data_IF_682169041684
#
_entry.id   IF_682169041684
#
_cell.length_a   1.000
_cell.length_b   1.000
_cell.length_c   1.000
_cell.angle_alpha   90.00
_cell.angle_beta   90.00
_cell.angle_gamma   90.00
#
_symmetry.space_group_name_H-M   'P 1'
#
loop_
_entity.id
_entity.type
_entity.pdbx_description
1 polymer ?
#
# COMPACT_ATOMS: atom_id res chain seq x y z
N UNK A 1 -17.19 -8.46 0.11
CA UNK A 1 -18.39 -8.67 0.42
C UNK A 1 -19.39 -8.92 -0.50
N UNK A 2 -19.92 -9.77 -1.14
CA UNK A 2 -21.09 -10.24 -1.77
C UNK A 2 -22.51 -9.51 -1.67
N UNK A 3 -22.96 -8.55 -2.51
CA UNK A 3 -24.21 -7.53 -2.63
C UNK A 3 -24.68 -7.28 -3.58
N UNK A 4 -26.03 -7.19 -3.93
CA UNK A 4 -26.92 -6.79 -4.73
C UNK A 4 -26.15 -5.75 -5.73
N UNK A 5 -25.74 -4.86 -4.76
CA UNK A 5 -24.97 -3.40 -5.85
C UNK A 5 -23.46 -3.88 -5.87
N UNK A 6 -23.11 -4.59 -5.84
CA UNK A 6 -21.68 -5.30 -5.92
C UNK A 6 -21.79 -5.63 -7.56
N UNK A 7 -22.91 -6.76 -7.25
CA UNK A 7 -22.87 -7.60 -8.35
C UNK A 7 -23.40 -6.47 -9.56
N UNK A 8 -24.35 -5.75 -9.68
CA UNK A 8 -25.05 -4.60 -10.50
C UNK A 8 -23.98 -3.75 -10.92
N UNK A 9 -22.82 -3.47 -10.61
CA UNK A 9 -21.53 -2.55 -10.54
C UNK A 9 -20.87 -3.07 -11.57
N UNK A 10 -20.95 -2.33 -12.58
CA UNK A 10 -19.76 -2.35 -13.51
C UNK A 10 -18.20 -2.26 -13.22
N UNK A 11 -18.22 -1.24 -12.51
CA UNK A 11 -16.59 -0.96 -11.26
C UNK A 11 -16.58 -2.36 -10.87
N UNK A 12 -16.94 -2.92 -10.02
CA UNK A 12 -16.81 -4.12 -9.60
C UNK A 12 -16.97 -5.01 -9.86
N UNK A 13 -17.59 -5.35 -10.90
CA UNK A 13 -17.10 -6.66 -12.06
C UNK A 13 -16.03 -6.64 -12.74
N UNK A 14 -15.56 -5.32 -13.45
CA UNK A 14 -14.01 -5.33 -13.55
C UNK A 14 -12.90 -5.56 -13.04
N UNK A 15 -13.14 -4.83 -11.54
CA UNK A 15 -12.57 -5.48 -10.25
C UNK A 15 -12.23 -6.84 -9.98
N UNK A 16 -13.49 -7.36 -10.09
CA UNK A 16 -13.51 -9.14 -9.30
C UNK A 16 -12.98 -9.58 -11.14
N UNK A 17 -13.38 -9.03 -12.27
CA UNK A 17 -12.43 -9.93 -13.45
C UNK A 17 -11.29 -10.08 -13.18
N UNK A 18 -10.52 -8.90 -12.90
CA UNK A 18 -8.97 -8.89 -12.40
C UNK A 18 -8.73 -9.55 -12.25
N UNK A 19 -9.03 -9.65 -10.59
CA UNK A 19 -8.59 -11.08 -9.82
C UNK A 19 -8.43 -12.19 -9.86
N UNK A 20 -9.84 -12.47 -10.61
CA UNK A 20 -10.08 -13.87 -11.56
C UNK A 20 -9.23 -14.26 -12.54
N UNK A 21 -8.91 -12.94 -13.20
CA UNK A 21 -7.55 -13.59 -14.35
C UNK A 21 -6.30 -13.41 -13.83
N UNK A 22 -6.18 -12.69 -12.99
CA UNK A 22 -4.93 -12.91 -11.77
C UNK A 22 -4.34 -14.57 -11.41
N UNK A 23 -5.79 -15.07 -10.39
CA UNK A 23 -5.76 -16.12 -10.07
C UNK A 23 -5.96 -17.33 -10.90
N UNK A 24 -6.23 -17.48 -12.09
CA UNK A 24 -6.18 -17.92 -13.24
C UNK A 24 -4.52 -18.03 -13.74
N UNK A 25 -4.36 -17.08 -13.95
CA UNK A 25 -2.93 -16.90 -14.55
C UNK A 25 -1.59 -17.54 -13.59
N UNK A 26 -1.97 -17.41 -12.06
CA UNK A 26 -1.32 -18.23 -10.91
C UNK A 26 -1.61 -19.60 -10.97
N UNK A 27 -2.66 -20.14 -11.87
CA UNK A 27 -2.66 -21.35 -11.59
C UNK A 27 -3.31 -21.75 -10.56
N UNK A 28 -3.90 -20.86 -9.55
CA UNK A 28 -4.62 -20.93 -8.78
C UNK A 28 -6.34 -20.50 -8.67
N UNK A 29 -6.98 -21.43 -7.47
CA UNK A 29 -8.30 -20.84 -7.34
C UNK A 29 -8.84 -20.40 -5.97
N UNK A 30 -8.05 -20.18 -4.84
CA UNK A 30 -8.10 -19.84 -3.22
C UNK A 30 -7.83 -18.64 -3.06
N UNK A 31 -7.37 -17.93 -3.85
CA UNK A 31 -7.23 -16.41 -3.48
C UNK A 31 -8.19 -15.91 -3.81
N UNK A 32 -9.84 -15.55 -4.34
CA UNK A 32 -10.81 -14.97 -3.77
C UNK A 32 -11.84 -16.05 -3.03
N UNK A 33 -12.12 -14.90 -1.67
CA UNK A 33 -12.77 -15.74 -0.45
C UNK A 33 -14.26 -14.87 -0.16
N UNK A 34 -14.74 -15.00 -1.17
CA UNK A 34 -16.20 -13.97 -1.13
C UNK A 34 -16.98 -14.47 0.21
N UNK A 35 -17.19 -13.29 0.61
CA UNK A 35 -18.50 -13.59 2.08
C UNK A 35 -20.04 -13.00 1.75
N UNK A 36 -20.57 -14.31 2.43
CA UNK A 36 -21.76 -13.93 1.64
C UNK A 36 -22.68 -13.33 2.61
N UNK A 37 -23.02 -11.80 2.67
CA UNK A 37 -23.17 -11.10 3.78
C UNK A 37 -24.62 -10.35 3.97
N UNK A 38 -25.24 -10.72 2.68
CA UNK A 38 -26.63 -10.62 2.08
C UNK A 38 -27.09 -11.22 1.40
N UNK A 39 -28.80 -11.48 1.28
CA UNK A 39 -28.91 -12.32 0.18
C UNK A 39 -28.79 -11.06 -1.04
N UNK A 40 -28.77 -12.00 -2.82
CA UNK A 40 -28.31 -11.60 -3.41
C UNK A 40 -28.96 -12.34 -4.83
N UNK A 41 -30.61 -12.06 -5.24
CA UNK A 41 -31.07 -13.08 -5.34
C UNK A 41 -30.35 -13.70 -6.63
N UNK A 42 -29.80 -12.98 -7.99
CA UNK A 42 -28.96 -13.62 -8.70
C UNK A 42 -28.33 -15.25 -8.73
N UNK A 43 -27.69 -14.78 -7.29
CA UNK A 43 -26.98 -16.38 -6.62
C UNK A 43 -27.80 -16.99 -5.84
N UNK A 44 -28.92 -17.13 -5.62
CA UNK A 44 -29.85 -17.83 -5.15
C UNK A 44 -30.63 -18.41 -6.05
N UNK A 45 -30.88 -18.14 -7.00
CA UNK A 45 -31.39 -18.55 -8.28
C UNK A 45 -30.96 -19.39 -9.54
N UNK A 46 -31.13 -21.32 -9.31
CA UNK A 46 -30.44 -21.75 -9.81
C UNK A 46 -30.45 -21.61 -11.36
N UNK A 47 -29.89 -21.61 -11.92
CA UNK A 47 -29.44 -20.95 -13.59
C UNK A 47 -29.38 -19.98 -14.43
N UNK A 48 -29.56 -19.20 -13.06
CA UNK A 48 -29.27 -17.72 -13.03
C UNK A 48 -28.17 -17.16 -13.26
N UNK A 49 -26.90 -18.02 -12.65
CA UNK A 49 -25.51 -17.82 -12.67
C UNK A 49 -25.15 -17.86 -13.84
N UNK A 50 -25.33 -18.78 -14.55
CA UNK A 50 -25.23 -19.27 -15.56
C UNK A 50 -25.10 -18.58 -16.88
N UNK A 51 -25.68 -17.74 -16.74
CA UNK A 51 -25.87 -16.37 -18.12
C UNK A 51 -24.39 -15.34 -17.70
N UNK A 52 -24.46 -15.45 -16.38
CA UNK A 52 -23.05 -14.54 -16.06
C UNK A 52 -22.09 -15.21 -15.60
N UNK A 53 -21.24 -15.11 -15.73
CA UNK A 53 -19.61 -15.65 -15.92
C UNK A 53 -19.10 -15.00 -14.34
N UNK A 54 -19.65 -14.49 -13.85
CA UNK A 54 -18.97 -13.85 -12.73
C UNK A 54 -19.97 -13.98 -11.54
N UNK A 55 -21.21 -14.39 -12.12
CA UNK A 55 -22.08 -14.18 -10.95
C UNK A 55 -21.59 -16.46 -10.42
N UNK A 56 -21.31 -17.15 -11.26
CA UNK A 56 -21.26 -18.06 -11.62
C UNK A 56 -19.73 -18.44 -10.58
N UNK A 57 -18.98 -17.86 -11.10
CA UNK A 57 -17.40 -17.62 -10.24
C UNK A 57 -17.92 -17.61 -9.18
N UNK A 58 -18.71 -16.32 -8.38
CA UNK A 58 -19.07 -15.84 -6.98
C UNK A 58 -19.88 -17.27 -6.57
N UNK A 59 -20.75 -17.58 -7.19
CA UNK A 59 -21.29 -19.01 -6.45
C UNK A 59 -20.87 -20.13 -6.22
N UNK A 60 -19.56 -20.83 -6.81
CA UNK A 60 -18.92 -21.74 -6.76
C UNK A 60 -17.73 -21.38 -5.59
N UNK A 61 -17.63 -20.38 -5.08
CA UNK A 61 -16.55 -19.83 -4.08
C UNK A 61 -17.60 -19.86 -3.23
N UNK A 62 -18.62 -19.85 -2.73
CA UNK A 62 -19.49 -19.68 -1.51
C UNK A 62 -19.38 -20.64 -0.50
N UNK A 63 -18.06 -20.36 0.24
CA UNK A 63 -17.42 -20.96 1.59
C UNK A 63 -17.85 -21.11 2.56
N UNK A 64 -18.42 -20.02 2.78
CA UNK A 64 -19.50 -20.30 4.57
C UNK A 64 -20.69 -19.16 3.95
N UNK A 65 -22.03 -19.06 4.51
CA UNK A 65 -22.72 -18.19 4.16
C UNK A 65 -23.09 -17.21 5.83
N UNK A 66 -22.36 -15.71 5.69
CA UNK A 66 -22.75 -15.25 6.53
C UNK A 66 -23.30 -14.02 7.05
N UNK A 67 -24.62 -14.58 6.36
CA UNK A 67 -26.04 -13.78 6.44
C UNK A 67 -26.60 -14.40 7.42
N UNK A 68 -26.55 -15.23 8.30
CA UNK A 68 -27.01 -16.03 9.63
C UNK A 68 -26.19 -15.42 10.92
N UNK A 69 -24.47 -15.50 10.21
CA UNK A 69 -23.69 -15.41 11.88
C UNK A 69 -23.11 -13.45 11.96
N UNK A 70 -23.46 -13.22 10.99
CA UNK A 70 -23.17 -11.52 10.67
C UNK A 70 -24.28 -11.00 12.24
N UNK A 71 -24.83 -11.47 12.63
CA UNK A 71 -25.96 -11.24 13.96
C UNK A 71 -26.03 -12.00 15.01
N UNK A 72 -24.69 -12.96 14.96
CA UNK A 72 -24.45 -13.64 16.15
C UNK A 72 -23.39 -12.68 16.65
N UNK A 73 -22.98 -12.95 18.30
CA UNK A 73 -22.12 -12.24 18.96
C UNK A 73 -21.05 -13.06 18.46
N UNK A 74 -19.05 -12.87 18.23
CA UNK A 74 -18.08 -12.85 17.47
C UNK A 74 -17.62 -14.28 18.40
N UNK A 75 -17.89 -14.21 19.70
CA UNK A 75 -17.74 -14.76 21.16
C UNK A 75 -18.29 -16.56 20.81
N UNK A 76 -19.57 -16.44 20.26
CA UNK A 76 -20.50 -17.92 19.65
C UNK A 76 -19.62 -18.48 19.07
N UNK A 77 -20.13 -20.13 19.55
CA UNK A 77 -19.17 -21.29 19.05
C UNK A 77 -19.46 -21.24 17.71
N UNK A 78 -20.55 -21.10 17.08
CA UNK A 78 -20.93 -21.10 15.85
C UNK A 78 -19.86 -20.17 14.88
N UNK A 79 -20.02 -18.97 15.25
CA UNK A 79 -19.22 -17.44 14.76
C UNK A 79 -17.59 -17.95 14.90
N UNK A 80 -16.83 -18.49 16.16
CA UNK A 80 -15.52 -18.97 16.17
C UNK A 80 -15.41 -19.69 15.11
N UNK A 81 -16.33 -20.91 15.25
CA UNK A 81 -16.12 -22.11 14.36
C UNK A 81 -15.57 -21.54 12.55
N UNK A 82 -16.68 -20.47 12.35
CA UNK A 82 -16.96 -19.84 11.02
C UNK A 82 -15.50 -19.06 10.74
N UNK A 83 -15.09 -17.94 11.76
CA UNK A 83 -14.01 -17.61 11.37
C UNK A 83 -13.18 -18.22 11.39
N UNK A 84 -12.44 -19.29 12.06
CA UNK A 84 -11.44 -20.04 12.55
C UNK A 84 -11.24 -20.74 11.19
N UNK A 85 -12.06 -21.03 10.67
CA UNK A 85 -12.48 -22.12 8.73
C UNK A 85 -11.66 -21.15 7.91
N UNK A 86 -12.65 -19.84 7.83
CA UNK A 86 -12.08 -18.96 7.01
C UNK A 86 -10.65 -18.08 7.12
N UNK A 87 -10.16 -18.00 8.47
CA UNK A 87 -8.90 -17.80 8.74
C UNK A 87 -7.75 -18.74 8.46
N UNK A 88 -8.22 -20.25 8.64
CA UNK A 88 -7.54 -21.32 7.91
C UNK A 88 -7.41 -21.36 6.59
N UNK A 89 -8.31 -21.11 5.99
CA UNK A 89 -8.38 -21.02 4.60
C UNK A 89 -7.42 -19.91 3.95
N UNK A 90 -7.58 -18.50 4.87
CA UNK A 90 -6.79 -17.15 4.23
C UNK A 90 -5.13 -17.90 4.62
N UNK A 91 -5.02 -18.56 5.91
CA UNK A 91 -3.63 -18.92 5.99
C UNK A 91 -2.70 -19.84 4.58
N UNK A 92 -3.91 -20.83 4.86
CA UNK A 92 -3.16 -22.39 3.72
C UNK A 92 -3.61 -21.54 2.48
N UNK A 93 -4.15 -20.41 1.75
CA UNK A 93 -3.49 -19.76 0.51
C UNK A 93 -2.36 -19.17 0.33
N UNK A 94 -2.55 -17.87 1.73
CA UNK A 94 -0.86 -17.41 1.70
C UNK A 94 0.11 -18.42 2.05
N UNK A 95 0.51 -19.35 2.63
CA UNK A 95 1.15 -20.23 2.71
C UNK A 95 1.68 -21.24 1.32
N UNK A 96 0.94 -21.25 0.46
CA UNK A 96 1.14 -22.03 -0.40
C UNK A 96 2.10 -21.66 -1.27
N UNK A 97 2.26 -20.59 -1.52
CA UNK A 97 3.40 -19.28 -1.97
C UNK A 97 4.48 -19.23 -1.53
N UNK A 98 4.54 -19.98 0.06
CA UNK A 98 6.07 -19.84 0.24
C UNK A 98 6.66 -21.49 0.04
N UNK A 99 5.59 -22.60 -0.35
CA UNK A 99 6.45 -23.83 -0.71
C UNK A 99 6.75 -23.78 -2.06
N UNK A 100 6.32 -22.69 -2.56
CA UNK A 100 6.64 -23.00 -4.45
C UNK A 100 7.56 -22.64 -4.83
N UNK A 101 8.37 -21.40 -4.05
CA UNK A 101 9.63 -20.41 -4.05
C UNK A 101 11.18 -21.84 -3.76
N UNK A 102 10.94 -22.64 -3.13
CA UNK A 102 11.67 -23.86 -2.65
C UNK A 102 12.67 -24.27 -3.55
N UNK A 103 13.20 -23.62 -5.14
CA UNK A 103 13.83 -24.71 -5.74
C UNK A 103 15.30 -24.59 -5.79
N UNK A 104 15.69 -25.28 -5.17
CA UNK A 104 17.40 -25.64 -5.22
C UNK A 104 18.47 -25.44 -5.92
N UNK A 105 18.91 -23.99 -5.69
CA UNK A 105 20.65 -23.53 -6.41
C UNK A 105 21.44 -24.21 -5.57
N UNK A 106 21.48 -25.35 -6.41
CA UNK A 106 23.00 -25.92 -5.74
C UNK A 106 24.23 -25.31 -6.72
N UNK A 107 25.09 -25.09 -6.53
CA UNK A 107 26.32 -24.64 -7.04
C UNK A 107 26.97 -23.04 -7.24
N UNK A 108 27.58 -22.48 -6.99
CA UNK A 108 28.79 -21.80 -6.85
C UNK A 108 29.53 -21.10 -5.78
N UNK A 109 30.52 -21.98 -5.67
CA UNK A 109 31.73 -21.55 -4.96
C UNK A 109 32.02 -20.02 -4.87
N UNK A 110 32.79 -19.76 -3.98
CA UNK A 110 33.04 -17.54 -4.14
C UNK A 110 33.51 -17.78 -3.10
N UNK A 111 34.62 -17.93 -2.59
CA UNK A 111 35.85 -17.25 -1.12
C UNK A 111 35.19 -15.57 -1.32
N UNK A 112 35.36 -15.19 -0.10
CA UNK A 112 36.06 -14.25 0.11
C UNK A 112 35.78 -12.86 -0.21
N UNK A 113 34.65 -12.13 0.97
CA UNK A 113 35.20 -11.07 1.90
C UNK A 113 34.14 -10.88 2.98
N UNK A 114 34.45 -11.41 4.25
CA UNK A 114 33.47 -10.89 5.26
C UNK A 114 33.50 -9.18 5.67
N UNK A 115 32.46 -8.94 5.65
CA UNK A 115 32.12 -7.41 6.64
C UNK A 115 30.98 -7.88 7.52
N UNK A 116 30.80 -8.04 8.57
CA UNK A 116 29.66 -8.68 9.47
C UNK A 116 28.47 -8.34 9.44
N UNK A 117 27.28 -9.49 8.99
CA UNK A 117 25.91 -9.57 9.54
C UNK A 117 26.07 -9.42 10.69
N UNK A 118 25.59 -8.11 11.32
CA UNK A 118 24.93 -7.59 12.59
C UNK A 118 24.13 -8.67 12.99
N UNK A 119 23.89 -9.35 13.90
CA UNK A 119 23.09 -10.68 14.30
C UNK A 119 22.11 -9.35 14.76
N UNK A 120 21.10 -9.30 14.17
CA UNK A 120 19.81 -8.38 13.82
C UNK A 120 19.11 -8.66 15.18
N UNK A 121 19.01 -8.14 16.18
CA UNK A 121 18.04 -7.84 17.59
C UNK A 121 16.71 -7.61 16.65
N UNK A 122 15.69 -8.03 16.88
CA UNK A 122 14.24 -8.06 16.51
C UNK A 122 14.10 -6.59 16.50
N UNK A 123 13.85 -5.81 15.28
CA UNK A 123 13.38 -4.45 14.87
C UNK A 123 12.11 -4.11 15.98
N UNK A 124 11.75 -3.17 16.92
CA UNK A 124 10.52 -3.32 16.99
C UNK A 124 9.87 -2.99 16.40
N UNK A 125 8.66 -3.39 16.33
CA UNK A 125 7.67 -3.16 14.97
C UNK A 125 6.08 -2.24 15.58
N UNK A 126 6.15 -1.42 15.24
CA UNK A 126 4.18 -0.31 15.59
C UNK A 126 3.62 -1.05 15.06
N UNK A 127 2.28 -1.46 14.87
CA UNK A 127 2.04 -1.60 13.95
C UNK A 127 0.31 -0.31 14.48
N UNK A 128 -0.11 0.03 13.28
CA UNK A 128 -1.08 0.82 12.90
C UNK A 128 -2.29 0.65 12.21
N UNK A 129 -3.37 0.66 12.80
CA UNK A 129 -5.13 -0.15 12.53
C UNK A 129 -5.91 1.24 13.00
N UNK A 130 -6.52 1.59 11.62
CA UNK A 130 -7.34 2.35 11.62
C UNK A 130 -8.75 2.01 12.66
N UNK A 131 -9.37 1.06 12.56
CA UNK A 131 -10.17 0.07 13.72
C UNK A 131 -9.37 -0.45 15.07
N UNK A 132 -8.34 0.20 15.29
CA UNK A 132 -7.66 0.16 16.87
C UNK A 132 -7.22 -1.47 16.85
N UNK A 133 -7.01 -2.21 16.54
CA UNK A 133 -6.88 -4.08 16.26
C UNK A 133 -5.09 -3.25 16.27
N UNK A 134 -4.42 -2.85 16.23
CA UNK A 134 -2.94 -2.35 16.34
C UNK A 134 -2.59 -1.77 17.48
N UNK A 135 -1.45 -1.02 17.40
CA UNK A 135 -0.99 -0.11 18.95
C UNK A 135 -1.12 1.19 18.77
N UNK A 136 -1.57 1.24 17.29
CA UNK A 136 -1.68 2.93 17.55
C UNK A 136 -2.79 2.76 16.24
N UNK A 137 -4.07 3.99 16.24
CA UNK A 137 -4.63 4.24 15.31
C UNK A 137 -4.51 5.28 14.37
N UNK A 138 -3.13 6.48 14.64
CA UNK A 138 -2.86 7.05 13.55
C UNK A 138 -1.47 6.68 13.40
N UNK A 139 -1.11 7.20 12.37
CA UNK A 139 0.97 6.88 12.05
C UNK A 139 1.27 8.30 12.69
N UNK A 140 0.94 9.24 12.79
CA UNK A 140 1.72 10.54 13.93
C UNK A 140 2.32 10.24 14.92
N UNK A 141 0.89 9.24 15.43
CA UNK A 141 1.09 8.29 17.00
C UNK A 141 2.34 7.33 17.14
N UNK A 142 2.43 6.32 16.23
CA UNK A 142 3.43 5.88 16.10
C UNK A 142 4.45 6.40 15.68
N UNK A 143 4.83 7.39 14.58
CA UNK A 143 5.87 8.11 14.91
C UNK A 143 6.62 8.74 15.79
N UNK A 144 5.53 9.26 16.38
CA UNK A 144 6.15 10.00 17.55
C UNK A 144 6.35 8.83 18.95
N UNK A 145 6.23 7.81 18.86
CA UNK A 145 6.15 6.75 20.01
C UNK A 145 8.02 5.95 19.77
N UNK A 146 8.17 5.85 18.04
CA UNK A 146 9.11 5.24 17.38
C UNK A 146 10.45 5.60 17.67
N UNK A 147 11.32 4.82 17.98
CA UNK A 147 12.11 5.09 18.33
C UNK A 147 13.33 5.38 16.71
N UNK A 148 14.49 6.02 16.83
CA UNK A 148 15.41 5.98 16.08
C UNK A 148 15.51 3.87 15.34
N UNK A 149 15.69 3.43 14.15
CA UNK A 149 15.34 2.30 13.53
C UNK A 149 14.45 1.55 13.74
N UNK A 150 13.46 1.96 14.41
CA UNK A 150 12.07 1.53 14.52
C UNK A 150 11.23 1.09 13.29
N UNK A 151 10.52 0.24 12.90
CA UNK A 151 9.38 -0.18 11.89
C UNK A 151 8.19 0.47 12.18
N UNK A 152 7.38 0.84 11.11
CA UNK A 152 5.73 1.42 11.64
C UNK A 152 4.89 0.49 10.46
N UNK A 153 4.23 -0.37 10.53
CA UNK A 153 3.51 -1.31 9.48
C UNK A 153 2.22 -0.40 9.57
N UNK A 154 1.99 -0.16 8.75
CA UNK A 154 0.41 1.24 8.41
C UNK A 154 -0.66 -0.02 7.70
N UNK A 155 -1.66 -0.58 8.45
CA UNK A 155 -2.73 -1.69 7.39
C UNK A 155 -3.82 -0.97 6.95
N UNK A 156 -4.15 -1.15 6.07
CA UNK A 156 -5.54 -0.92 5.29
C UNK A 156 -6.73 -0.02 6.17
N UNK A 157 -6.44 1.50 5.68
CA UNK A 157 -7.54 2.47 6.13
C UNK A 157 -6.91 3.90 5.67
N UNK A 158 -7.85 4.70 6.00
CA UNK A 158 -7.74 6.15 6.05
C UNK A 158 -7.65 6.83 7.04
N UNK A 159 -5.92 7.50 6.83
CA UNK A 159 -5.29 8.03 7.99
C UNK A 159 -5.03 10.01 8.02
N UNK A 160 -5.47 10.56 8.69
CA UNK A 160 -5.15 11.61 8.85
C UNK A 160 -3.57 11.98 9.23
N UNK A 161 -3.17 12.99 7.96
CA UNK A 161 -1.86 13.26 7.80
C UNK A 161 -1.59 14.66 9.11
N UNK A 162 -0.23 15.25 9.21
CA UNK A 162 0.63 14.72 8.35
C UNK A 162 1.53 14.04 9.04
N UNK A 163 2.56 13.35 8.28
CA UNK A 163 3.32 11.94 8.74
C UNK A 163 5.02 12.92 8.72
N UNK A 164 5.48 13.12 9.98
CA UNK A 164 6.80 13.87 10.30
C UNK A 164 7.95 12.81 10.22
N UNK A 165 8.36 12.74 9.41
CA UNK A 165 9.73 11.80 9.66
C UNK A 165 10.66 12.93 9.88
N UNK A 166 11.26 12.73 11.57
CA UNK A 166 12.48 13.49 11.90
C UNK A 166 13.70 13.12 12.46
N UNK A 167 13.18 11.78 12.79
CA UNK A 167 14.05 10.56 12.92
C UNK A 167 14.36 9.36 12.05
N UNK A 168 15.46 8.60 12.37
CA UNK A 168 14.95 7.32 11.15
C UNK A 168 13.75 6.52 11.41
N UNK A 169 13.37 5.94 10.13
CA UNK A 169 12.14 5.25 10.62
C UNK A 169 11.90 4.94 9.30
N UNK A 170 11.26 3.30 9.54
CA UNK A 170 10.71 2.59 8.07
C UNK A 170 9.08 2.79 8.11
N UNK A 171 8.32 3.26 7.69
CA UNK A 171 7.20 3.24 7.66
C UNK A 171 6.95 2.70 6.07
N UNK A 172 5.95 1.18 6.51
CA UNK A 172 5.45 0.50 5.45
C UNK A 172 4.08 0.29 5.35
N UNK A 173 3.39 0.50 4.46
CA UNK A 173 1.97 -0.15 3.98
C UNK A 173 2.10 -1.73 4.33
N UNK A 174 1.07 -2.21 5.03
CA UNK A 174 0.36 -3.63 4.93
C UNK A 174 -0.85 -3.83 4.47
N UNK A 175 -0.18 -3.75 3.04
CA UNK A 175 -1.86 -4.86 1.84
C UNK A 175 -1.60 -3.84 0.76
N UNK A 176 -2.58 -3.95 0.00
CA UNK A 176 -2.76 -2.81 -1.26
C UNK A 176 -2.44 -1.11 -1.23
N UNK A 177 -1.69 -0.63 -2.25
CA UNK A 177 -1.76 0.24 -1.91
C UNK A 177 -2.81 1.26 -1.88
N UNK A 178 -3.78 0.89 -2.57
CA UNK A 178 -4.85 2.18 -2.67
C UNK A 178 -6.15 1.44 -1.57
N UNK A 179 -5.82 0.68 -0.60
CA UNK A 179 -6.20 0.79 0.43
C UNK A 179 -5.47 1.11 1.93
N UNK A 180 -4.58 2.10 1.41
CA UNK A 180 -3.85 2.34 2.47
C UNK A 180 -3.97 3.89 2.31
N UNK A 181 -4.57 4.83 2.77
CA UNK A 181 -4.56 6.14 2.18
C UNK A 181 -4.21 7.04 3.45
N UNK A 182 -3.55 7.98 3.48
CA UNK A 182 -2.93 9.33 4.50
C UNK A 182 -3.42 10.64 3.51
N UNK A 183 -4.38 11.57 4.03
CA UNK A 183 -4.73 12.80 3.69
C UNK A 183 -3.93 14.02 4.45
N UNK A 184 -4.11 14.38 3.74
CA UNK A 184 -3.96 16.21 4.60
C UNK A 184 -4.81 17.07 3.69
N UNK A 185 -5.60 18.01 4.44
CA UNK A 185 -6.16 18.87 4.16
C UNK A 185 -5.51 20.30 4.07
N UNK A 186 -4.05 20.88 4.67
CA UNK A 186 -3.64 21.73 4.52
C UNK A 186 -2.05 21.11 4.78
N UNK A 187 -0.85 21.83 3.88
CA UNK A 187 0.05 21.30 3.66
C UNK A 187 0.89 20.41 3.27
N UNK A 188 1.78 19.41 3.87
CA UNK A 188 2.05 17.99 3.11
C UNK A 188 2.07 17.02 3.65
N UNK A 189 1.73 16.38 2.64
CA UNK A 189 1.05 14.54 3.72
C UNK A 189 2.32 14.05 4.23
N UNK A 190 3.74 14.82 3.31
CA UNK A 190 4.96 13.84 4.02
C UNK A 190 5.87 14.97 4.62
N UNK A 191 6.48 14.91 5.22
CA UNK A 191 8.11 16.01 5.82
C UNK A 191 8.22 15.25 5.88
N UNK A 192 9.75 15.01 5.79
CA UNK A 192 10.96 14.28 6.06
C UNK A 192 11.89 15.51 5.85
N UNK A 193 12.72 15.11 7.37
CA UNK A 193 14.15 16.22 7.86
C UNK A 193 14.91 14.78 8.72
N UNK A 194 15.19 13.99 8.55
CA UNK A 194 15.50 12.66 8.93
C UNK A 194 16.92 12.74 8.25
N UNK A 195 18.22 12.02 8.75
CA UNK A 195 19.41 11.50 8.11
C UNK A 195 19.03 10.29 6.62
N UNK A 196 18.23 9.75 7.27
CA UNK A 196 17.64 8.68 6.53
C UNK A 196 16.33 8.04 6.66
N UNK A 197 15.93 7.23 5.93
CA UNK A 197 14.39 6.21 6.24
C UNK A 197 13.72 6.26 5.15
N UNK A 198 12.20 5.30 5.43
CA UNK A 198 11.48 4.64 4.31
C UNK A 198 10.43 5.12 3.88
N UNK A 199 9.76 5.29 3.03
CA UNK A 199 7.85 5.05 3.20
C UNK A 199 8.00 4.45 1.71
N UNK A 200 6.99 3.31 2.09
CA UNK A 200 6.98 2.45 1.12
C UNK A 200 5.05 1.71 1.35
N UNK A 201 4.59 1.49 0.05
CA UNK A 201 3.64 0.85 -0.28
C UNK A 201 1.95 2.02 0.11
N UNK A 202 2.22 3.55 0.21
CA UNK A 202 0.86 3.76 0.44
C UNK A 202 0.37 4.99 -0.47
N UNK A 203 -0.72 5.43 -0.23
CA UNK A 203 -1.59 6.23 -1.02
C UNK A 203 -1.47 7.48 -0.39
N UNK A 204 -0.59 8.88 -0.65
CA UNK A 204 -0.36 10.31 -0.14
C UNK A 204 -1.33 10.75 -0.77
N UNK A 205 -1.81 11.64 -0.11
CA UNK A 205 -3.30 12.78 -0.96
C UNK A 205 -2.93 13.58 -0.04
N UNK A 206 -2.74 14.62 -1.20
CA UNK A 206 -3.08 16.37 -0.60
C UNK A 206 -4.16 17.28 -1.04
N UNK A 207 -5.40 17.15 -0.46
CA UNK A 207 -6.50 17.50 -0.50
C UNK A 207 -7.08 19.17 0.03
N UNK A 208 -5.82 19.77 0.17
CA UNK A 208 -5.85 20.80 0.05
C UNK A 208 -5.61 22.26 -1.20
N UNK A 209 -5.62 23.71 -0.34
CA UNK A 209 -5.60 24.51 -1.60
C UNK A 209 -4.97 24.16 -2.34
N UNK A 210 -5.40 24.08 -3.86
CA UNK A 210 -4.42 24.27 -5.24
C UNK A 210 -2.62 24.89 -5.04
N UNK A 211 -1.76 24.22 -5.38
CA UNK A 211 -0.44 24.88 -5.18
C UNK A 211 0.31 25.01 -3.62
N UNK A 212 -0.89 24.37 -2.53
CA UNK A 212 -0.25 24.69 -1.03
C UNK A 212 0.81 23.90 -0.49
N UNK A 213 1.95 24.16 -1.05
CA UNK A 213 2.70 23.30 -0.54
C UNK A 213 3.44 21.96 -1.36
N UNK A 214 3.86 20.85 -1.55
CA UNK A 214 4.41 20.02 -2.22
C UNK A 214 3.40 18.44 -1.24
N UNK A 215 3.06 17.50 -2.00
CA UNK A 215 2.60 16.41 -1.23
C UNK A 215 3.52 15.61 -0.34
N UNK A 216 4.55 15.55 -1.00
CA UNK A 216 5.83 15.04 -0.34
C UNK A 216 7.04 16.07 0.03
N UNK A 217 7.40 16.70 1.47
CA UNK A 217 8.46 17.65 1.60
C UNK A 217 9.52 16.83 1.95
N UNK A 218 10.77 16.90 0.93
CA UNK A 218 11.97 15.67 1.88
C UNK A 218 13.20 17.30 1.74
N UNK A 219 13.31 17.57 3.10
CA UNK A 219 13.98 18.64 3.41
C UNK A 219 15.59 18.44 3.52
N UNK A 220 15.70 17.39 3.91
CA UNK A 220 17.54 16.98 4.22
C UNK A 220 17.39 14.63 3.71
N UNK A 221 18.88 14.51 3.81
CA UNK A 221 19.32 13.66 3.88
C UNK A 221 18.69 12.64 3.17
N UNK A 222 18.52 11.21 2.97
CA UNK A 222 18.18 10.17 2.23
C UNK A 222 16.84 9.11 2.80
N UNK A 223 15.94 9.82 1.94
CA UNK A 223 14.49 8.89 2.21
C UNK A 223 14.63 8.43 0.90
N UNK A 224 13.79 7.07 1.33
CA UNK A 224 13.56 5.93 0.04
C UNK A 224 11.83 5.83 -0.17
N UNK A 225 11.57 6.44 -1.18
CA UNK A 225 9.81 6.48 -1.60
C UNK A 225 9.94 5.38 -2.39
N UNK A 226 9.34 4.14 -2.06
CA UNK A 226 9.05 2.66 -2.68
C UNK A 226 7.77 2.12 -2.93
N UNK A 227 7.06 2.27 -4.12
CA UNK A 227 5.33 1.86 -4.57
C UNK A 227 4.23 2.71 -4.21
N UNK A 228 4.87 3.84 -3.47
CA UNK A 228 3.85 4.60 -3.37
C UNK A 228 3.03 5.33 -4.54
N UNK A 229 1.71 5.48 -4.07
CA UNK A 229 0.50 6.53 -5.22
C UNK A 229 0.66 8.02 -4.50
N UNK A 230 1.29 9.50 -5.22
CA UNK A 230 1.14 9.90 -5.07
C UNK A 230 -0.08 11.04 -5.86
N UNK A 231 -1.00 12.21 -5.07
CA UNK A 231 -1.57 12.84 -5.84
C UNK A 231 -1.91 14.12 -5.37
N UNK A 232 -2.65 14.76 -5.54
CA UNK A 232 -3.83 15.67 -5.00
C UNK A 232 -3.56 17.19 -5.28
N UNK A 233 -3.91 18.14 -4.56
CA UNK A 233 -4.31 19.82 -4.60
C UNK A 233 -2.96 20.29 -4.67
N UNK A 234 -1.60 20.11 -4.43
CA UNK A 234 -0.29 20.14 -3.90
C UNK A 234 0.57 20.95 -5.38
N UNK A 235 1.92 21.71 -4.90
CA UNK A 235 2.63 22.74 -6.13
C UNK A 235 3.56 21.32 -6.75
N UNK A 236 4.08 20.82 -5.78
CA UNK A 236 4.60 19.54 -6.06
C UNK A 236 4.19 18.13 -5.88
N UNK A 237 4.03 17.01 -6.07
CA UNK A 237 3.92 15.77 -5.66
C UNK A 237 5.55 15.26 -4.83
N UNK A 238 6.50 15.40 -5.34
CA UNK A 238 7.71 15.32 -4.03
C UNK A 238 8.00 16.94 -4.68
N UNK A 239 8.71 17.55 -3.38
CA UNK A 239 9.66 18.48 -3.84
C UNK A 239 11.06 17.96 -2.80
N UNK A 240 11.93 18.09 -3.12
CA UNK A 240 13.48 17.74 -2.89
C UNK A 240 14.14 19.13 -2.71
N UNK A 241 14.59 19.22 -1.46
CA UNK A 241 15.68 20.34 -1.09
C UNK A 241 16.79 20.54 -0.64
N UNK A 242 17.46 21.63 -0.41
CA UNK A 242 18.57 21.82 -0.63
C UNK A 242 19.82 19.90 0.42
N UNK A 243 20.32 19.16 -0.10
CA UNK A 243 21.29 18.50 0.52
C UNK A 243 20.76 17.37 0.63
N UNK A 244 19.43 17.09 0.67
CA UNK A 244 18.36 16.00 -0.22
C UNK A 244 18.68 15.20 -1.01
N UNK A 245 19.39 13.99 -0.82
CA UNK A 245 19.36 12.53 -1.78
C UNK A 245 18.38 11.44 -1.94
N UNK A 246 17.17 12.07 -2.28
CA UNK A 246 16.53 10.58 -1.97
C UNK A 246 16.72 9.83 -3.13
N UNK A 247 16.01 8.22 -2.91
CA UNK A 247 15.90 7.33 -3.95
C UNK A 247 14.26 7.40 -4.18
N UNK A 248 13.65 7.54 -5.11
CA UNK A 248 12.01 7.45 -5.63
C UNK A 248 11.87 6.43 -6.41
N UNK A 249 11.23 4.99 -6.34
CA UNK A 249 11.12 3.89 -7.61
C UNK A 249 9.78 3.40 -6.93
N UNK A 250 9.28 2.86 -8.60
CA UNK A 250 8.12 2.39 -8.48
C UNK A 250 7.03 3.18 -7.88
N UNK A 251 7.26 4.21 -7.75
CA UNK A 251 5.85 5.09 -7.53
C UNK A 251 4.85 5.64 -8.51
N UNK A 252 4.00 5.99 -8.09
CA UNK A 252 2.78 6.31 -9.04
C UNK A 252 3.08 7.86 -8.75
N UNK A 253 3.17 9.17 -9.46
CA UNK A 253 2.77 10.51 -9.23
C UNK A 253 1.86 11.44 -10.23
N UNK A 254 0.96 11.41 -9.54
CA UNK A 254 -0.47 11.66 -11.00
C UNK A 254 -1.63 12.99 -10.07
N UNK A 255 -1.86 13.40 -11.26
CA UNK A 255 -3.02 14.42 -10.51
C UNK A 255 -2.86 15.44 -9.67
N UNK A 256 -1.30 16.12 -9.86
CA UNK A 256 -1.14 16.96 -9.14
C UNK A 256 -1.38 18.05 -9.53
N UNK A 257 -1.91 19.34 -8.83
CA UNK A 257 -2.17 20.50 -9.46
C UNK A 257 -0.52 21.26 -9.53
N UNK A 258 0.42 21.06 -9.35
CA UNK A 258 1.47 21.79 -9.65
C UNK A 258 2.32 20.77 -10.75
N UNK A 259 3.67 20.27 -10.00
CA UNK A 259 4.74 19.57 -11.01
C UNK A 259 4.51 18.12 -10.18
N UNK A 260 5.08 17.01 -11.36
CA UNK A 260 4.96 15.78 -10.47
C UNK A 260 6.49 15.87 -9.53
N UNK A 261 7.36 16.19 -9.88
CA UNK A 261 8.88 16.30 -9.08
C UNK A 261 9.34 17.61 -9.25
N UNK A 262 9.97 18.63 -8.20
CA UNK A 262 10.57 19.47 -7.84
C UNK A 262 11.72 19.47 -7.20
N UNK A 263 12.49 19.79 -7.60
CA UNK A 263 13.75 20.25 -6.98
C UNK A 263 14.27 21.15 -6.95
N UNK A 264 14.58 21.70 -5.54
CA UNK A 264 15.19 23.09 -5.35
C UNK A 264 16.91 22.99 -5.01
N UNK A 265 17.26 24.15 -5.67
CA UNK A 265 18.63 24.29 -5.04
C UNK A 265 19.62 23.52 -5.61
N UNK A 266 20.37 23.21 -4.52
CA UNK A 266 21.38 21.44 -4.37
C UNK A 266 21.03 20.54 -4.16
N UNK A 267 19.47 20.11 -4.33
CA UNK A 267 18.76 18.40 -4.29
C UNK A 267 19.29 17.39 -5.20
N UNK A 268 19.83 16.21 -4.83
CA UNK A 268 19.60 15.60 -5.53
C UNK A 268 18.53 14.55 -5.83
N UNK A 269 19.03 12.99 -6.06
CA UNK A 269 18.41 12.36 -6.18
C UNK A 269 18.30 11.01 -7.34
N UNK A 270 17.84 9.89 -7.12
CA UNK A 270 17.98 8.88 -7.86
C UNK A 270 16.09 8.30 -7.76
N UNK A 271 15.88 8.70 -9.46
CA UNK A 271 14.38 8.25 -9.58
C UNK A 271 14.16 7.40 -10.62
N UNK A 272 14.03 5.89 -10.44
CA UNK A 272 13.71 5.10 -11.34
C UNK A 272 12.71 3.81 -11.41
N UNK A 273 11.95 3.80 -12.24
CA UNK A 273 11.23 3.18 -12.52
C UNK A 273 9.78 3.94 -11.92
N UNK A 274 9.73 4.99 -12.21
CA UNK A 274 8.63 5.87 -11.67
C UNK A 274 7.28 6.13 -13.08
N UNK A 275 6.40 5.91 -12.83
CA UNK A 275 4.96 6.75 -13.55
C UNK A 275 4.68 8.19 -13.29
N UNK A 276 5.09 9.26 -13.33
CA UNK A 276 4.79 10.33 -13.39
C UNK A 276 4.42 11.67 -14.67
N UNK A 277 3.20 11.29 -14.44
CA UNK A 277 1.96 11.71 -15.71
C UNK A 277 1.04 11.79 -15.21
N UNK A 278 -0.43 12.94 -15.80
CA UNK A 278 -1.39 13.52 -15.27
C UNK A 278 -1.07 14.60 -14.63
N UNK A 279 0.13 15.16 -14.51
CA UNK A 279 0.09 16.41 -13.40
C UNK A 279 0.10 17.65 -14.34
N UNK A 280 -0.50 18.37 -14.11
CA UNK A 280 -1.17 19.72 -14.67
C UNK A 280 0.03 20.97 -15.23
N UNK A 281 1.13 21.03 -14.36
CA UNK A 281 1.95 21.68 -15.02
C UNK A 281 3.13 20.69 -16.07
N UNK A 282 4.29 20.11 -15.41
CA UNK A 282 4.87 19.19 -16.07
C UNK A 282 5.31 18.09 -15.06
N UNK A 283 5.60 16.65 -15.40
CA UNK A 283 6.28 15.99 -15.03
C UNK A 283 7.48 16.09 -13.99
N UNK A 284 8.35 16.87 -14.24
CA UNK A 284 9.60 17.00 -13.94
C UNK A 284 9.96 18.66 -13.79
N UNK A 285 10.82 19.26 -13.04
CA UNK A 285 11.15 21.22 -12.91
C UNK A 285 12.16 21.21 -12.35
N UNK A 286 13.64 21.73 -12.32
CA UNK A 286 14.50 21.41 -11.58
C UNK A 286 15.21 22.97 -11.85
N UNK A 287 14.85 23.68 -10.53
CA UNK A 287 15.39 24.60 -9.85
C UNK A 287 17.18 24.82 -9.32
N UNK A 288 18.14 25.55 -10.02
CA UNK A 288 19.08 25.71 -9.19
C UNK A 288 19.78 24.45 -9.22
N UNK A 289 19.76 23.62 -9.28
CA UNK A 289 20.45 22.16 -9.52
C UNK A 289 21.64 21.71 -10.00
N UNK A 290 22.61 21.50 -9.71
CA UNK A 290 23.60 20.19 -10.76
C UNK A 290 22.83 19.17 -11.31
N UNK A 291 22.33 19.48 -12.44
CA UNK A 291 21.72 18.75 -13.53
C UNK A 291 22.20 17.25 -13.23
N UNK A 292 23.82 16.78 -12.86
CA UNK A 292 24.42 15.63 -12.82
C UNK A 292 24.09 14.88 -11.50
N UNK A 293 23.80 15.60 -10.80
CA UNK A 293 23.50 14.52 -9.24
C UNK A 293 22.59 13.75 -9.75
N UNK A 294 21.35 14.37 -10.28
CA UNK A 294 20.43 13.64 -10.42
C UNK A 294 20.01 12.40 -11.20
N UNK A 295 19.98 11.21 -11.05
CA UNK A 295 20.23 10.37 -12.41
C UNK A 295 18.46 9.56 -12.58
N UNK A 296 17.90 9.65 -13.98
CA UNK A 296 16.44 9.35 -13.97
C UNK A 296 16.76 7.82 -15.01
N UNK A 297 16.17 6.95 -14.82
CA UNK A 297 15.95 5.66 -15.25
C UNK A 297 14.27 5.15 -15.64
#
# INVERSE_FOLDING_TARGET
>A
MVTPAFVASKQCRRELTRFVDRERRLGRNDLILPAYWISVPVLEVPGRAADDELVAELAARQYADWRELRFRELSDPVSRRAIAALASRVRDALNTDSQATGTRFSGMSGDGASAGRASGRPVPVHVVDALGRGDFTTVDAAVRAALPGDRIVVRPGLYKGPIVLDKPVEVVGDGPVEEITIVTGEGSVVVFTASNGSVRGLTLRATGQPQEGPVIDIRAGRLVLDGCDVSGSASAGVAVHNDADPRVRHCRIHYVSGRGVHVYDKGAGLFEDNDITGNRKSAWDVWGADRKRMIRR
#
